data_IF_667936630867
#
_entry.id   IF_667936630867
#
_cell.length_a   1.000
_cell.length_b   1.000
_cell.length_c   1.000
_cell.angle_alpha   90.00
_cell.angle_beta   90.00
_cell.angle_gamma   90.00
#
_symmetry.space_group_name_H-M   'P 1'
#
loop_
_entity.id
_entity.type
_entity.pdbx_description
1 polymer ?
#
# COMPACT_ATOMS: atom_id res chain seq x y z
N UNK A 1 -32.17 35.88 7.70
CA UNK A 1 -33.37 35.28 7.69
C UNK A 1 -33.47 34.19 6.32
N UNK A 2 -32.82 34.39 5.72
CA UNK A 2 -32.15 32.58 4.96
C UNK A 2 -31.37 31.87 5.36
N UNK A 3 -30.95 31.95 6.28
CA UNK A 3 -30.01 31.08 7.64
C UNK A 3 -30.55 30.66 8.58
N UNK A 4 -31.74 30.92 9.07
CA UNK A 4 -32.49 30.95 10.05
C UNK A 4 -33.91 29.49 9.89
N UNK A 5 -34.68 30.01 8.82
CA UNK A 5 -35.18 28.74 7.97
C UNK A 5 -34.39 27.18 7.99
N UNK A 6 -33.40 27.24 7.65
CA UNK A 6 -32.83 26.24 7.34
C UNK A 6 -32.49 25.16 8.32
N UNK A 7 -32.73 25.56 9.22
CA UNK A 7 -32.23 24.77 10.84
C UNK A 7 -33.42 24.14 11.44
N UNK A 8 -34.60 23.75 10.77
CA UNK A 8 -35.67 23.23 11.06
C UNK A 8 -36.13 21.79 9.93
N UNK A 9 -35.11 21.86 9.75
CA UNK A 9 -35.18 20.06 9.06
C UNK A 9 -35.27 18.52 10.03
N UNK A 10 -36.30 18.50 10.43
CA UNK A 10 -36.30 17.58 11.53
C UNK A 10 -35.76 16.73 10.95
N UNK A 11 -35.40 15.58 11.91
CA UNK A 11 -34.66 14.10 11.48
C UNK A 11 -35.72 12.87 11.26
N UNK A 12 -35.39 12.73 9.68
CA UNK A 12 -35.97 11.52 9.55
C UNK A 12 -36.92 11.03 10.53
N UNK A 13 -37.85 10.47 10.64
CA UNK A 13 -38.67 9.52 11.40
C UNK A 13 -39.21 8.33 10.48
N UNK A 14 -38.07 7.38 10.66
CA UNK A 14 -39.20 6.02 9.34
C UNK A 14 -39.86 5.42 10.74
N UNK A 15 -41.18 4.86 9.76
CA UNK A 15 -41.85 4.22 10.72
C UNK A 15 -41.82 2.82 9.81
N UNK A 16 -41.58 2.04 10.54
CA UNK A 16 -41.88 0.41 10.60
C UNK A 16 -42.89 -0.37 11.78
N UNK A 17 -43.64 -0.79 11.38
CA UNK A 17 -44.81 -1.11 11.79
C UNK A 17 -45.18 -0.54 13.69
N UNK A 18 -45.66 0.31 13.64
CA UNK A 18 -46.39 1.62 14.85
C UNK A 18 -45.57 1.13 16.00
N UNK A 19 -44.16 1.64 15.97
CA UNK A 19 -43.39 1.84 17.20
C UNK A 19 -42.30 2.49 16.83
N UNK A 20 -42.37 3.67 17.23
CA UNK A 20 -40.92 4.59 17.48
C UNK A 20 -40.06 4.27 18.17
N UNK A 21 -38.50 4.30 17.56
CA UNK A 21 -37.73 4.26 18.31
C UNK A 21 -36.45 5.79 18.09
N UNK A 22 -36.54 6.55 19.33
CA UNK A 22 -35.61 7.04 19.41
C UNK A 22 -34.11 6.89 20.19
N UNK A 23 -33.26 6.66 19.20
CA UNK A 23 -31.74 6.40 19.97
C UNK A 23 -31.25 8.13 20.54
N UNK A 24 -30.98 7.83 21.65
CA UNK A 24 -30.07 9.14 22.27
C UNK A 24 -28.66 8.40 22.62
N UNK A 25 -27.87 8.63 21.76
CA UNK A 25 -26.63 8.57 21.66
C UNK A 25 -25.75 9.44 22.84
N UNK A 26 -25.32 8.41 24.09
CA UNK A 26 -24.67 9.40 24.90
C UNK A 26 -22.84 8.60 24.73
N UNK A 27 -21.75 9.82 24.71
CA UNK A 27 -20.75 9.36 25.12
C UNK A 27 -20.39 8.31 26.12
N UNK A 28 -19.58 7.01 26.41
CA UNK A 28 -19.17 6.03 27.30
C UNK A 28 -17.61 6.23 27.31
N UNK A 29 -16.48 6.74 27.74
CA UNK A 29 -15.61 6.33 27.85
C UNK A 29 -15.79 5.06 28.67
N UNK A 30 -14.82 3.91 28.01
CA UNK A 30 -14.88 2.36 28.58
C UNK A 30 -13.10 2.60 28.55
N UNK A 31 -12.34 2.04 29.52
CA UNK A 31 -11.28 1.53 29.74
C UNK A 31 -11.63 -0.23 29.18
N UNK A 32 -10.85 -0.40 27.74
CA UNK A 32 -11.01 -1.68 27.10
C UNK A 32 -10.00 -2.20 27.65
N UNK A 33 -9.75 -3.11 28.28
CA UNK A 33 -9.08 -4.52 28.65
C UNK A 33 -9.15 -5.49 27.47
N UNK A 34 -8.33 -5.23 26.95
CA UNK A 34 -8.46 -5.89 25.49
C UNK A 34 -9.04 -7.60 25.47
N UNK A 35 -10.21 -7.58 25.16
CA UNK A 35 -11.14 -8.66 25.45
C UNK A 35 -10.71 -9.17 24.04
N UNK A 36 -10.37 -10.82 24.01
CA UNK A 36 -10.43 -11.51 22.71
C UNK A 36 -11.66 -12.07 22.40
N UNK A 37 -12.18 -11.21 21.60
CA UNK A 37 -13.12 -11.60 20.85
C UNK A 37 -13.20 -12.27 19.90
N UNK A 38 -13.82 -14.24 19.99
CA UNK A 38 -13.42 -14.72 18.84
C UNK A 38 -14.98 -14.49 17.87
N UNK A 39 -14.83 -14.46 16.82
CA UNK A 39 -15.94 -14.21 15.67
C UNK A 39 -16.46 -15.67 15.69
N UNK A 40 -17.48 -16.13 15.73
CA UNK A 40 -18.41 -17.92 15.44
C UNK A 40 -18.39 -18.03 13.98
N UNK A 41 -17.43 -17.29 12.88
CA UNK A 41 -17.91 -17.19 11.91
C UNK A 41 -16.90 -17.94 10.54
N UNK A 42 -15.81 -18.53 11.55
CA UNK A 42 -14.62 -19.29 10.78
C UNK A 42 -15.11 -20.34 10.31
N UNK A 43 -16.26 -20.83 10.22
CA UNK A 43 -16.43 -22.49 9.80
C UNK A 43 -17.49 -22.65 9.01
N UNK A 44 -18.50 -21.61 8.35
CA UNK A 44 -19.79 -21.96 7.51
C UNK A 44 -19.75 -21.75 6.25
N UNK A 45 -18.60 -22.00 5.65
CA UNK A 45 -18.73 -21.70 4.47
C UNK A 45 -17.93 -22.73 3.35
N UNK A 46 -17.57 -23.95 3.75
CA UNK A 46 -17.72 -25.36 3.12
C UNK A 46 -18.30 -26.22 3.31
N UNK A 47 -19.50 -26.13 3.23
CA UNK A 47 -20.18 -27.44 3.37
C UNK A 47 -21.97 -27.00 3.35
N UNK A 48 -22.27 -26.69 1.99
CA UNK A 48 -24.00 -26.45 1.74
C UNK A 48 -24.30 -28.29 1.07
N UNK A 49 -25.01 -29.39 1.99
CA UNK A 49 -25.59 -30.33 1.71
C UNK A 49 -26.40 -30.59 2.98
N UNK A 50 -27.46 -30.33 2.53
CA UNK A 50 -29.30 -30.87 3.22
C UNK A 50 -28.45 -31.32 4.76
N UNK A 51 -29.02 -30.63 6.06
CA UNK A 51 -29.89 -31.01 6.65
C UNK A 51 -29.99 -30.35 7.86
N UNK A 52 -31.28 -29.90 8.07
CA UNK A 52 -31.86 -29.67 9.57
C UNK A 52 -31.33 -29.93 10.57
N UNK A 53 -30.48 -29.99 11.13
CA UNK A 53 -30.63 -29.94 12.73
C UNK A 53 -30.10 -28.51 13.19
N UNK A 54 -30.62 -27.61 13.93
CA UNK A 54 -30.37 -26.89 14.96
C UNK A 54 -29.76 -27.49 15.90
N UNK A 55 -28.53 -27.38 16.02
CA UNK A 55 -27.52 -28.12 17.36
C UNK A 55 -27.17 -27.05 18.09
N UNK A 56 -27.83 -26.95 19.32
CA UNK A 56 -28.02 -25.93 20.14
C UNK A 56 -26.45 -25.88 21.33
N UNK A 57 -25.51 -25.42 21.00
CA UNK A 57 -24.22 -24.64 20.59
C UNK A 57 -24.34 -24.41 22.20
N UNK A 58 -23.88 -25.35 23.35
CA UNK A 58 -23.59 -24.98 24.59
C UNK A 58 -22.70 -23.54 24.87
N UNK A 59 -22.89 -23.18 25.83
CA UNK A 59 -21.74 -22.29 26.45
C UNK A 59 -20.38 -22.85 26.64
N UNK A 60 -20.73 -24.28 26.83
CA UNK A 60 -19.15 -24.79 27.28
C UNK A 60 -18.53 -25.40 26.28
N UNK A 61 -19.29 -25.33 24.77
CA UNK A 61 -18.84 -25.50 23.81
C UNK A 61 -18.16 -24.16 23.19
N UNK A 62 -18.44 -23.53 23.44
CA UNK A 62 -17.91 -21.97 22.92
C UNK A 62 -16.82 -21.76 23.67
N UNK A 63 -16.68 -22.20 25.08
CA UNK A 63 -15.74 -22.07 25.87
C UNK A 63 -14.44 -22.99 25.52
N UNK A 64 -14.68 -24.29 25.38
CA UNK A 64 -13.53 -25.40 24.57
C UNK A 64 -12.87 -24.86 23.14
N UNK A 65 -14.00 -24.37 22.76
CA UNK A 65 -13.28 -24.04 21.28
C UNK A 65 -12.39 -22.55 22.01
N UNK A 66 -12.64 -21.61 22.36
CA UNK A 66 -11.74 -20.45 23.26
C UNK A 66 -10.50 -20.87 23.33
N UNK A 67 -10.51 -21.90 24.04
CA UNK A 67 -9.54 -22.62 24.92
C UNK A 67 -8.84 -22.87 23.84
N UNK A 68 -9.05 -24.01 22.88
CA UNK A 68 -8.21 -24.68 21.55
C UNK A 68 -7.97 -23.14 20.84
N UNK A 69 -8.62 -22.31 20.48
CA UNK A 69 -8.03 -21.62 20.06
C UNK A 69 -6.85 -20.65 20.18
N UNK A 70 -6.81 -20.10 21.37
CA UNK A 70 -6.00 -19.89 22.46
C UNK A 70 -4.91 -20.50 22.45
N UNK A 71 -4.96 -22.02 22.89
CA UNK A 71 -3.20 -22.70 22.48
C UNK A 71 -2.94 -22.90 21.14
N UNK A 72 -4.18 -23.15 20.23
CA UNK A 72 -3.33 -22.69 18.71
C UNK A 72 -2.51 -21.40 18.51
N UNK A 73 -3.16 -20.37 18.43
CA UNK A 73 -2.39 -19.16 18.71
C UNK A 73 -0.88 -18.82 19.40
N UNK A 74 -0.51 -19.68 20.34
CA UNK A 74 0.60 -20.21 21.42
C UNK A 74 1.05 -21.14 20.79
N UNK A 75 1.36 -21.77 20.11
CA UNK A 75 1.86 -22.51 19.39
C UNK A 75 2.18 -22.13 18.00
N UNK A 76 1.41 -21.18 17.48
CA UNK A 76 1.50 -20.48 16.11
C UNK A 76 2.61 -20.29 16.04
N UNK A 77 3.60 -20.21 14.48
CA UNK A 77 4.22 -19.13 14.61
C UNK A 77 3.88 -17.84 14.42
N UNK A 78 4.63 -16.60 14.55
CA UNK A 78 4.21 -15.26 14.03
C UNK A 78 4.74 -14.96 12.68
N UNK A 79 4.24 -14.45 11.99
CA UNK A 79 4.41 -14.23 10.15
C UNK A 79 3.74 -12.77 9.93
N UNK A 80 4.57 -12.42 8.68
CA UNK A 80 4.44 -10.67 8.32
C UNK A 80 4.11 -10.68 6.55
N UNK A 81 3.40 -9.81 5.98
CA UNK A 81 3.05 -9.39 4.96
C UNK A 81 2.14 -8.51 4.30
N UNK A 82 2.27 -8.26 3.20
CA UNK A 82 1.15 -7.52 2.49
C UNK A 82 0.12 -7.78 1.79
N UNK A 83 -1.00 -7.04 2.00
CA UNK A 83 -2.07 -7.55 2.16
C UNK A 83 -2.59 -7.11 1.10
N UNK A 84 -2.95 -7.99 -0.08
CA UNK A 84 -3.67 -7.93 -1.73
C UNK A 84 -4.99 -8.39 -1.68
N UNK A 85 -5.66 -7.59 -1.87
CA UNK A 85 -7.36 -8.34 -1.46
C UNK A 85 -8.01 -8.69 -2.72
N UNK A 86 -8.15 -9.47 -3.16
CA UNK A 86 -8.83 -10.15 -4.71
C UNK A 86 -10.07 -9.55 -5.16
N UNK A 87 -10.42 -8.55 -6.24
CA UNK A 87 -11.45 -7.64 -6.30
C UNK A 87 -12.51 -8.59 -6.80
N UNK A 88 -12.34 -9.95 -7.29
CA UNK A 88 -13.81 -10.61 -7.38
C UNK A 88 -14.31 -11.30 -6.46
N UNK A 89 -13.56 -11.40 -4.69
CA UNK A 89 -13.56 -12.43 -3.67
C UNK A 89 -13.34 -11.26 -2.32
N UNK A 90 -14.26 -11.36 -1.51
CA UNK A 90 -14.07 -10.66 -0.18
C UNK A 90 -12.89 -11.43 0.15
N UNK A 91 -11.84 -12.23 0.02
CA UNK A 91 -10.56 -12.67 0.76
C UNK A 91 -9.22 -11.92 0.19
N UNK A 92 -8.63 -12.20 0.92
CA UNK A 92 -6.60 -11.68 0.35
C UNK A 92 -5.75 -12.93 0.95
N UNK A 93 -4.54 -12.01 0.34
CA UNK A 93 -3.54 -13.11 0.64
C UNK A 93 -2.56 -11.59 0.94
N UNK A 94 -1.66 -12.29 2.23
CA UNK A 94 -0.45 -11.53 2.83
C UNK A 94 0.50 -12.20 1.60
N UNK A 95 1.00 -11.48 0.95
CA UNK A 95 2.23 -11.30 -0.61
C UNK A 95 3.63 -11.47 0.81
N UNK A 96 4.32 -12.39 1.29
CA UNK A 96 5.41 -11.96 1.98
C UNK A 96 6.65 -12.18 1.13
N UNK A 97 6.59 -12.08 -0.29
CA UNK A 97 8.12 -12.17 -1.06
C UNK A 97 7.99 -11.07 -2.53
N UNK A 98 8.35 -9.87 -2.30
CA UNK A 98 8.44 -8.73 -3.43
C UNK A 98 7.19 -8.39 -3.74
N UNK A 99 6.04 -8.43 -3.05
CA UNK A 99 4.82 -8.02 -3.34
C UNK A 99 3.69 -8.74 -4.78
N UNK A 100 4.29 -9.96 -5.22
CA UNK A 100 4.11 -10.75 -6.05
C UNK A 100 3.73 -12.21 -5.72
N UNK A 101 2.91 -13.10 -6.36
CA UNK A 101 2.08 -14.38 -5.81
C UNK A 101 3.17 -15.33 -5.65
N UNK A 102 3.26 -15.81 -4.32
CA UNK A 102 4.29 -16.82 -3.96
C UNK A 102 3.91 -17.95 -3.38
N UNK A 103 4.40 -19.05 -3.14
CA UNK A 103 3.91 -20.25 -2.70
C UNK A 103 4.08 -19.93 -1.00
N UNK A 104 4.86 -19.32 -0.24
CA UNK A 104 4.56 -18.79 1.08
C UNK A 104 3.41 -18.11 1.63
N UNK A 105 2.64 -17.59 0.32
CA UNK A 105 1.75 -16.66 0.46
C UNK A 105 0.35 -17.28 1.86
N UNK A 106 -0.05 -16.35 2.56
CA UNK A 106 -1.31 -16.13 3.96
C UNK A 106 -2.38 -15.95 3.37
N UNK A 107 -3.08 -16.96 3.62
CA UNK A 107 -4.99 -16.46 3.14
C UNK A 107 -4.97 -15.67 4.59
N UNK A 108 -5.70 -14.57 4.05
CA UNK A 108 -6.34 -13.71 5.22
C UNK A 108 -8.25 -13.72 4.85
N UNK A 109 -8.83 -14.10 5.76
CA UNK A 109 -10.66 -14.39 5.53
C UNK A 109 -11.29 -13.32 5.49
N UNK A 110 -12.35 -13.20 4.73
CA UNK A 110 -13.07 -11.96 4.57
C UNK A 110 -13.89 -11.53 6.03
N UNK A 111 -13.76 -12.28 7.46
CA UNK A 111 -14.14 -11.26 8.30
C UNK A 111 -13.35 -10.80 9.27
N UNK A 112 -11.86 -11.20 9.15
CA UNK A 112 -10.53 -10.28 9.25
C UNK A 112 -10.70 -9.45 8.99
N UNK A 113 -10.60 -9.45 7.48
CA UNK A 113 -10.39 -7.75 6.30
C UNK A 113 -11.52 -7.43 7.11
N UNK A 114 -12.90 -7.54 7.19
CA UNK A 114 -13.81 -6.40 7.67
C UNK A 114 -13.78 -5.79 9.04
N UNK A 115 -13.50 -6.67 9.86
CA UNK A 115 -13.13 -6.42 11.50
C UNK A 115 -12.25 -5.20 11.36
N UNK A 116 -11.19 -5.48 11.43
CA UNK A 116 -10.13 -4.72 10.82
C UNK A 116 -10.04 -3.40 10.09
N UNK A 117 -10.83 -3.75 9.49
CA UNK A 117 -10.93 -2.53 7.98
C UNK A 117 -9.66 -2.50 7.38
N UNK A 118 -8.94 -3.93 6.69
CA UNK A 118 -7.81 -3.72 6.44
C UNK A 118 -8.11 -3.78 4.82
N UNK A 119 -7.11 -3.23 4.29
CA UNK A 119 -7.13 -2.65 2.47
C UNK A 119 -5.90 -3.18 2.27
N UNK A 120 -5.76 -3.17 0.32
CA UNK A 120 -4.86 -4.00 -0.26
C UNK A 120 -3.25 -2.44 0.09
N UNK A 121 -2.48 -3.21 0.41
CA UNK A 121 -1.22 -2.41 0.76
C UNK A 121 -0.86 -2.49 2.34
N UNK A 122 -2.13 -2.89 3.43
CA UNK A 122 -1.93 -3.21 4.64
C UNK A 122 -0.52 -3.93 4.62
N UNK A 123 0.35 -4.18 5.83
CA UNK A 123 1.16 -4.89 6.34
C UNK A 123 0.82 -5.26 7.69
N UNK A 124 0.61 -6.72 7.77
CA UNK A 124 -0.62 -7.13 8.36
C UNK A 124 0.71 -8.51 9.20
N UNK A 125 1.19 -8.04 10.24
CA UNK A 125 1.75 -8.73 11.28
C UNK A 125 0.65 -10.04 12.12
N UNK A 126 1.25 -11.20 12.72
CA UNK A 126 0.01 -12.22 12.66
C UNK A 126 0.26 -13.59 12.90
N UNK A 127 -0.50 -14.01 13.75
CA UNK A 127 -0.26 -15.67 14.16
C UNK A 127 -0.93 -16.60 13.13
N UNK A 128 -0.23 -17.59 12.39
CA UNK A 128 -0.48 -18.30 11.35
C UNK A 128 -0.59 -19.78 11.52
N UNK A 129 -1.29 -20.93 11.10
CA UNK A 129 -1.75 -22.18 10.96
C UNK A 129 -0.84 -22.51 9.99
N UNK A 130 -0.12 -23.50 9.87
CA UNK A 130 -0.37 -24.71 8.65
C UNK A 130 -0.98 -24.80 7.96
N UNK A 131 -1.18 -24.83 6.58
CA UNK A 131 -2.18 -25.36 5.60
C UNK A 131 -2.54 -26.68 6.17
N UNK A 132 -3.95 -27.17 5.77
CA UNK A 132 -4.52 -28.14 6.39
C UNK A 132 -4.73 -29.21 5.28
N UNK A 133 -4.89 -30.29 5.42
CA UNK A 133 -4.84 -31.62 4.09
C UNK A 133 -5.66 -30.93 2.60
N UNK A 134 -6.07 -30.56 1.86
CA UNK A 134 -6.24 -29.92 0.70
C UNK A 134 -6.23 -28.90 0.80
N UNK A 135 -5.65 -28.21 1.54
CA UNK A 135 -5.22 -26.36 1.52
C UNK A 135 -3.99 -26.19 1.34
N UNK A 136 -4.27 -25.16 -0.03
CA UNK A 136 -2.44 -24.94 -0.48
C UNK A 136 -2.09 -23.70 -0.19
N UNK A 137 -2.59 -22.74 1.15
CA UNK A 137 -1.84 -21.89 1.54
C UNK A 137 -1.78 -21.88 3.18
N UNK A 138 -1.11 -21.31 4.03
CA UNK A 138 -1.35 -20.99 5.77
C UNK A 138 -2.30 -20.24 5.37
N UNK A 139 -3.00 -19.96 6.96
CA UNK A 139 -3.94 -19.18 6.98
C UNK A 139 -3.76 -18.44 8.51
N UNK A 140 -4.02 -17.34 8.21
CA UNK A 140 -4.16 -16.04 9.13
C UNK A 140 -5.14 -16.48 10.07
N UNK A 141 -4.79 -16.92 11.71
CA UNK A 141 -5.59 -16.92 12.79
C UNK A 141 -5.39 -15.63 13.57
N UNK A 142 -4.41 -14.43 13.63
CA UNK A 142 -4.84 -13.93 14.54
C UNK A 142 -4.19 -12.23 14.27
N UNK A 143 -4.40 -10.94 14.03
CA UNK A 143 -3.79 -9.81 13.63
C UNK A 143 -2.95 -9.53 14.93
N UNK A 144 -1.89 -9.31 15.11
CA UNK A 144 -0.95 -9.04 16.10
C UNK A 144 -0.66 -7.52 15.69
N UNK A 145 -0.82 -6.71 14.40
CA UNK A 145 -0.38 -5.51 14.43
C UNK A 145 -0.79 -5.35 12.74
N UNK A 146 -0.73 -4.10 12.18
CA UNK A 146 -1.16 -3.40 10.77
C UNK A 146 -0.64 -2.62 10.81
N UNK A 147 0.38 -2.86 9.54
CA UNK A 147 1.54 -1.20 9.94
C UNK A 147 2.20 -0.64 10.76
N UNK A 148 2.54 -1.81 11.43
CA UNK A 148 4.02 -2.08 12.96
C UNK A 148 3.01 -1.37 14.07
N UNK A 149 1.85 -1.10 14.13
CA UNK A 149 1.06 -0.89 15.19
C UNK A 149 -0.27 -1.29 15.44
N UNK A 150 -1.13 -1.03 16.46
CA UNK A 150 -2.31 -2.02 17.17
C UNK A 150 -3.20 -1.79 16.34
N UNK A 151 -3.87 -3.04 15.48
CA UNK A 151 -4.77 -3.14 14.73
C UNK A 151 -6.13 -2.18 14.70
N UNK A 152 -6.52 -1.60 16.21
CA UNK A 152 -7.40 -0.77 16.32
C UNK A 152 -6.88 0.61 15.56
N UNK A 153 -5.96 1.08 15.61
CA UNK A 153 -5.16 2.40 14.94
C UNK A 153 -5.69 2.12 13.25
N UNK A 154 -5.61 1.18 12.63
CA UNK A 154 -6.29 0.68 11.50
C UNK A 154 -7.71 0.73 11.23
N UNK A 155 -8.66 0.57 12.65
CA UNK A 155 -10.26 0.68 12.18
C UNK A 155 -10.31 2.74 11.89
N UNK A 156 -10.20 3.33 12.39
CA UNK A 156 -10.55 4.21 12.20
C UNK A 156 -9.59 5.27 11.38
N UNK A 157 -8.80 5.00 10.62
CA UNK A 157 -7.79 5.58 9.56
C UNK A 157 -8.48 6.47 8.45
N UNK A 158 -8.48 7.95 8.27
CA UNK A 158 -9.12 8.07 6.90
C UNK A 158 -8.61 7.72 5.62
N UNK A 159 -9.37 7.63 4.58
CA UNK A 159 -8.71 6.80 3.09
C UNK A 159 -7.42 8.16 2.59
N UNK A 160 -6.58 8.27 2.41
CA UNK A 160 -5.65 8.55 1.34
C UNK A 160 -6.03 9.55 0.42
N UNK A 161 -7.80 9.06 -0.14
CA UNK A 161 -7.93 10.10 -1.15
C UNK A 161 -8.74 11.35 -0.51
N UNK A 162 -9.19 11.37 1.03
CA UNK A 162 -9.53 12.49 1.79
C UNK A 162 -9.38 13.14 2.49
N UNK A 163 -8.09 12.66 3.10
CA UNK A 163 -6.51 13.86 3.40
C UNK A 163 -6.90 14.87 2.55
N UNK A 164 -6.25 15.89 3.37
CA UNK A 164 -6.17 17.12 2.45
C UNK A 164 -4.60 17.47 2.05
N UNK A 165 -4.13 17.81 0.69
CA UNK A 165 -3.13 17.57 0.18
C UNK A 165 -2.67 19.40 0.82
N UNK A 166 -1.34 19.16 0.44
CA UNK A 166 -0.94 20.90 0.88
C UNK A 166 0.31 20.57 0.00
N UNK A 167 1.17 22.15 -0.14
CA UNK A 167 2.29 22.36 -0.64
C UNK A 167 3.80 21.51 -0.01
N UNK A 168 3.99 21.27 -0.84
CA UNK A 168 5.67 20.67 0.19
C UNK A 168 6.31 21.96 0.68
N UNK A 169 6.27 21.78 2.14
CA UNK A 169 6.89 23.09 2.85
C UNK A 169 7.95 22.39 4.37
N UNK A 170 8.32 21.68 3.91
CA UNK A 170 9.67 20.67 4.37
C UNK A 170 10.28 20.35 3.48
N UNK A 171 11.46 20.88 3.89
CA UNK A 171 12.65 19.89 2.86
C UNK A 171 13.29 19.13 3.36
N UNK A 172 13.77 18.07 2.80
CA UNK A 172 14.55 17.27 2.68
C UNK A 172 15.49 17.36 2.17
N UNK A 173 17.10 17.23 3.19
CA UNK A 173 18.36 17.42 3.00
C UNK A 173 18.89 16.38 2.50
N UNK A 174 19.69 16.04 1.21
CA UNK A 174 20.28 15.42 1.00
C UNK A 174 21.78 15.50 1.17
N UNK A 175 22.27 16.50 1.60
CA UNK A 175 23.63 16.99 1.90
C UNK A 175 23.91 16.52 3.24
N UNK A 176 25.01 14.94 3.47
CA UNK A 176 25.61 14.45 4.79
C UNK A 176 27.03 15.55 5.38
N UNK A 177 27.42 14.98 6.57
CA UNK A 177 28.12 15.74 7.31
C UNK A 177 30.28 15.21 6.88
N UNK A 178 29.71 14.01 5.89
CA UNK A 178 31.08 13.66 5.14
C UNK A 178 31.69 14.66 4.01
N UNK A 179 30.87 15.68 3.54
CA UNK A 179 31.22 16.93 2.50
C UNK A 179 32.05 16.67 1.22
N UNK A 180 31.96 14.76 1.26
CA UNK A 180 32.44 14.31 0.15
C UNK A 180 31.69 14.00 -1.62
N UNK A 181 29.85 14.51 -0.70
CA UNK A 181 29.14 14.02 -1.78
C UNK A 181 28.58 15.43 -2.54
N UNK A 182 29.56 15.84 -3.34
CA UNK A 182 28.69 17.01 -4.58
C UNK A 182 28.14 17.09 -4.72
N UNK A 183 27.00 15.64 -5.28
CA UNK A 183 26.17 15.87 -6.35
C UNK A 183 24.62 16.24 -4.98
N UNK A 184 24.86 15.52 -3.95
CA UNK A 184 23.54 15.75 -3.13
C UNK A 184 23.59 17.26 -3.01
N UNK A 185 24.76 17.81 -2.18
CA UNK A 185 25.39 18.75 -1.91
C UNK A 185 24.56 19.64 -3.28
N UNK A 186 25.04 19.85 -4.48
CA UNK A 186 24.11 20.25 -5.72
C UNK A 186 22.91 20.19 -5.75
N UNK A 187 22.06 19.14 -5.71
CA UNK A 187 21.26 19.33 -5.45
C UNK A 187 20.15 19.92 -4.20
N UNK A 188 20.71 19.83 -3.22
CA UNK A 188 20.34 21.04 -2.29
C UNK A 188 20.40 22.50 -2.66
N UNK A 189 21.22 22.03 -3.38
CA UNK A 189 21.51 24.21 -3.58
C UNK A 189 20.30 24.10 -5.47
N UNK A 190 20.81 23.36 -6.01
CA UNK A 190 19.71 23.98 -7.36
C UNK A 190 18.44 23.20 -7.16
N UNK A 191 18.07 22.22 -6.52
CA UNK A 191 17.31 21.77 -6.92
C UNK A 191 16.31 20.98 -5.72
N UNK A 192 15.97 21.58 -4.79
CA UNK A 192 15.76 21.75 -3.54
C UNK A 192 14.33 20.38 -3.15
N UNK A 193 14.25 19.56 -2.96
CA UNK A 193 13.11 18.24 -2.33
C UNK A 193 12.72 18.99 -1.01
N UNK A 194 11.53 18.72 -1.35
CA UNK A 194 10.41 18.79 0.35
C UNK A 194 9.64 17.56 0.24
N UNK A 195 8.84 17.46 1.34
CA UNK A 195 8.20 16.37 1.93
C UNK A 195 6.68 16.39 1.07
N UNK A 196 6.46 15.33 0.07
CA UNK A 196 5.22 14.96 -0.86
C UNK A 196 5.76 16.24 -2.06
N UNK A 197 7.00 16.18 -2.85
CA UNK A 197 7.29 16.45 -4.00
C UNK A 197 7.12 15.34 -4.94
N UNK A 198 6.77 16.09 -6.16
CA UNK A 198 7.00 15.12 -7.40
C UNK A 198 8.59 15.69 -8.06
N UNK A 199 9.22 14.68 -8.14
CA UNK A 199 10.55 15.00 -8.74
C UNK A 199 10.93 14.13 -10.21
N UNK A 200 11.71 14.68 -11.35
CA UNK A 200 11.75 13.50 -12.10
C UNK A 200 13.25 13.90 -12.06
N UNK A 201 14.36 12.87 -12.25
CA UNK A 201 15.19 12.93 -12.40
C UNK A 201 15.35 12.36 -14.23
N UNK A 202 15.84 13.15 -15.18
CA UNK A 202 15.68 12.94 -16.39
C UNK A 202 17.50 12.99 -16.80
N UNK A 203 17.79 11.68 -17.83
CA UNK A 203 19.03 11.70 -18.33
C UNK A 203 18.95 10.61 -19.44
N UNK A 204 20.12 10.42 -20.46
CA UNK A 204 20.20 9.57 -21.39
C UNK A 204 20.75 7.98 -20.39
N UNK A 205 20.70 7.28 -21.34
CA UNK A 205 21.07 5.93 -20.85
C UNK A 205 22.72 5.71 -20.34
N UNK A 206 22.62 5.01 -19.36
CA UNK A 206 24.14 4.88 -18.59
C UNK A 206 24.94 5.96 -18.25
N UNK A 207 24.08 7.37 -17.95
CA UNK A 207 24.67 8.82 -17.07
C UNK A 207 24.72 8.33 -16.11
N UNK A 208 24.27 7.38 -15.57
CA UNK A 208 24.78 7.39 -14.13
C UNK A 208 23.18 7.15 -12.91
N UNK A 209 21.82 7.30 -13.62
CA UNK A 209 20.44 7.96 -13.13
C UNK A 209 20.25 6.78 -11.66
N UNK A 210 20.88 5.72 -11.78
CA UNK A 210 20.55 4.85 -11.02
C UNK A 210 22.04 4.52 -9.61
N UNK A 211 22.77 5.39 -9.88
CA UNK A 211 23.90 5.50 -8.70
C UNK A 211 23.58 6.76 -8.06
N UNK A 212 23.19 7.86 -9.04
CA UNK A 212 22.37 9.30 -8.13
C UNK A 212 21.40 8.89 -7.09
N UNK A 213 20.57 8.10 -7.63
CA UNK A 213 19.08 7.51 -7.03
C UNK A 213 19.85 6.44 -5.80
N UNK A 214 20.45 5.82 -5.97
CA UNK A 214 21.26 5.16 -4.54
C UNK A 214 22.01 5.99 -3.77
N UNK A 215 22.38 7.11 -4.34
CA UNK A 215 22.79 8.33 -3.40
C UNK A 215 21.74 8.59 -2.57
N UNK A 216 21.10 9.52 -3.54
CA UNK A 216 20.03 9.80 -3.09
C UNK A 216 18.93 9.07 -1.26
N UNK A 217 18.56 7.77 -1.91
CA UNK A 217 18.49 7.01 -0.65
C UNK A 217 19.71 6.65 0.26
N UNK A 218 20.89 6.76 0.61
CA UNK A 218 21.75 6.32 1.76
C UNK A 218 21.47 7.51 2.10
N UNK A 219 21.55 8.83 1.85
CA UNK A 219 21.60 10.29 2.09
C UNK A 219 19.85 10.47 3.12
N UNK A 220 18.99 10.18 2.46
CA UNK A 220 17.89 9.96 3.24
C UNK A 220 17.89 9.25 4.34
N UNK A 221 18.28 8.13 4.07
CA UNK A 221 17.67 6.95 5.14
C UNK A 221 18.68 7.12 6.36
N UNK A 222 20.40 8.11 5.52
CA UNK A 222 20.95 8.44 7.04
C UNK A 222 20.64 9.66 8.11
N UNK A 223 19.60 10.74 7.23
CA UNK A 223 19.19 12.14 7.86
C UNK A 223 18.09 11.95 8.42
N UNK A 224 17.04 10.99 8.02
CA UNK A 224 15.98 10.65 8.47
C UNK A 224 15.38 9.08 8.62
N UNK A 225 15.99 9.25 9.64
CA UNK A 225 15.62 7.47 9.75
C UNK A 225 14.25 6.76 10.05
N UNK A 226 13.49 7.60 10.31
CA UNK A 226 11.93 7.78 10.36
C UNK A 226 11.08 7.37 9.08
N UNK A 227 11.80 8.10 7.96
CA UNK A 227 10.80 7.92 7.00
C UNK A 227 11.40 6.81 6.55
N UNK A 228 10.13 6.19 6.12
CA UNK A 228 9.99 5.05 5.35
C UNK A 228 10.23 5.36 3.29
N UNK A 229 11.56 4.47 3.18
CA UNK A 229 12.28 4.78 1.76
C UNK A 229 11.52 3.34 0.91
N UNK A 230 10.90 3.51 0.28
CA UNK A 230 10.93 2.51 -1.06
C UNK A 230 11.62 2.64 -2.22
N UNK A 231 12.24 1.84 -2.29
CA UNK A 231 13.14 1.86 -3.86
C UNK A 231 11.88 0.90 -4.85
N UNK A 232 11.84 1.26 -5.78
CA UNK A 232 10.88 0.86 -6.96
C UNK A 232 11.78 0.55 -8.20
N UNK A 233 12.21 -0.72 -8.57
CA UNK A 233 13.64 -1.10 -9.55
C UNK A 233 12.14 -2.04 -10.65
N UNK A 234 11.64 -1.36 -11.76
CA UNK A 234 11.00 -1.42 -12.75
C UNK A 234 11.55 -2.25 -14.01
N UNK A 235 11.93 -3.08 -14.28
CA UNK A 235 12.47 -3.85 -16.00
C UNK A 235 14.00 -3.69 -15.57
N UNK A 236 14.54 -3.47 -14.22
CA UNK A 236 16.17 -3.68 -13.98
C UNK A 236 16.48 -5.01 -13.98
N UNK A 237 18.33 -4.97 -13.91
CA UNK A 237 18.29 -6.03 -14.01
C UNK A 237 19.18 -6.40 -13.25
N UNK A 238 19.42 -8.05 -12.68
CA UNK A 238 19.30 -8.59 -11.58
C UNK A 238 20.22 -8.06 -10.41
N UNK A 239 21.32 -8.13 -11.54
CA UNK A 239 22.44 -7.09 -10.84
C UNK A 239 22.64 -6.22 -10.17
N UNK A 240 21.76 -5.03 -10.85
CA UNK A 240 21.68 -3.87 -10.38
C UNK A 240 20.62 -3.81 -9.04
N UNK A 241 19.28 -4.81 -9.08
CA UNK A 241 18.75 -4.77 -8.23
C UNK A 241 19.46 -6.08 -6.59
N UNK A 242 20.42 -6.24 -6.90
CA UNK A 242 21.17 -6.63 -5.58
C UNK A 242 22.00 -5.61 -5.29
N UNK A 243 22.78 -4.73 -5.91
CA UNK A 243 23.49 -3.85 -5.65
C UNK A 243 22.79 -2.87 -4.66
N UNK A 244 21.28 -2.54 -5.27
CA UNK A 244 20.54 -1.83 -4.48
C UNK A 244 20.17 -2.24 -2.96
N UNK A 245 19.79 -3.90 -2.84
CA UNK A 245 19.55 -4.21 -1.87
C UNK A 245 20.64 -4.13 -0.52
N UNK A 246 22.18 -4.57 -1.50
CA UNK A 246 23.33 -4.45 0.05
C UNK A 246 23.56 -2.64 -0.09
N UNK A 247 22.93 -1.50 -0.38
CA UNK A 247 23.61 -0.55 -0.55
C UNK A 247 22.68 0.35 0.66
N UNK A 248 21.44 -0.23 0.66
CA UNK A 248 20.14 0.76 0.79
C UNK A 248 19.59 0.51 2.39
N UNK A 249 19.35 0.82 3.12
CA UNK A 249 18.47 0.65 4.15
C UNK A 249 17.24 1.07 4.09
N UNK A 250 16.00 0.13 3.33
CA UNK A 250 14.65 0.25 3.16
C UNK A 250 14.10 -0.66 2.52
N UNK A 251 12.97 -0.49 1.92
CA UNK A 251 12.63 -1.89 1.09
C UNK A 251 12.80 -1.40 -0.55
N UNK A 252 13.57 -2.41 -0.87
CA UNK A 252 13.77 -2.74 -2.25
C UNK A 252 12.83 -3.60 -3.08
N UNK A 253 11.85 -3.17 -3.39
CA UNK A 253 11.07 -3.40 -4.28
C UNK A 253 11.24 -3.70 -6.14
N UNK A 254 11.15 -5.04 -6.80
CA UNK A 254 11.76 -4.54 -7.99
C UNK A 254 10.61 -5.83 -8.65
N UNK A 255 10.95 -5.92 -10.32
CA UNK A 255 10.31 -6.87 -11.43
C UNK A 255 11.61 -6.45 -12.58
N UNK A 256 12.19 -7.70 -12.37
CA UNK A 256 13.13 -7.62 -13.34
C UNK A 256 13.01 -7.82 -14.69
N UNK A 257 13.84 -7.55 -15.62
CA UNK A 257 14.00 -7.60 -17.40
C UNK A 257 13.19 -8.85 -17.87
N UNK A 258 13.48 -10.01 -17.29
CA UNK A 258 12.74 -11.43 -17.55
C UNK A 258 11.40 -11.67 -16.83
N UNK A 259 10.79 -10.70 -16.17
CA UNK A 259 9.44 -11.06 -15.74
C UNK A 259 8.67 -10.46 -16.63
N UNK A 260 7.46 -10.83 -16.91
CA UNK A 260 6.19 -10.63 -17.25
C UNK A 260 5.77 -8.74 -16.76
N UNK A 261 5.07 -8.06 -18.42
CA UNK A 261 4.58 -6.99 -17.96
C UNK A 261 3.54 -6.62 -17.02
N UNK A 262 2.67 -7.43 -16.76
CA UNK A 262 1.99 -7.71 -15.48
C UNK A 262 2.54 -7.69 -14.29
N UNK A 263 3.39 -8.15 -14.06
CA UNK A 263 4.30 -8.48 -12.49
C UNK A 263 4.81 -6.59 -13.00
N UNK A 264 5.57 -6.41 -13.49
CA UNK A 264 5.59 -4.50 -13.40
C UNK A 264 4.89 -4.12 -13.21
N UNK A 265 3.48 -3.72 -13.78
CA UNK A 265 2.16 -2.92 -13.11
C UNK A 265 1.60 -3.12 -12.03
N UNK A 266 1.73 -5.11 -11.25
CA UNK A 266 0.97 -4.96 -10.05
C UNK A 266 2.12 -4.84 -9.22
N UNK A 267 3.20 -4.76 -9.18
CA UNK A 267 4.49 -4.67 -8.05
C UNK A 267 4.49 -3.04 -7.75
N UNK A 268 3.98 -2.37 -8.83
CA UNK A 268 3.94 -0.90 -8.78
C UNK A 268 2.68 -0.57 -8.02
N UNK A 269 1.63 -0.87 -8.49
CA UNK A 269 0.00 -0.83 -7.93
C UNK A 269 0.10 -1.30 -6.39
N UNK A 270 0.58 -2.35 -5.66
CA UNK A 270 0.99 -2.85 -4.29
C UNK A 270 1.71 -1.76 -4.27
N UNK A 271 2.56 -1.77 -4.34
CA UNK A 271 4.21 -0.72 -3.81
C UNK A 271 3.63 1.07 -3.48
N UNK A 272 2.23 1.01 -4.35
CA UNK A 272 1.33 2.99 -4.28
C UNK A 272 0.52 2.64 -2.83
N UNK A 273 -0.20 1.51 -3.41
CA UNK A 273 -1.18 1.28 -2.41
C UNK A 273 -0.60 0.57 -0.63
N UNK A 274 0.29 0.15 -0.67
CA UNK A 274 1.46 0.11 0.58
C UNK A 274 1.94 1.63 1.10
N UNK A 275 2.63 2.23 -0.13
CA UNK A 275 2.72 3.65 0.71
C UNK A 275 1.67 4.81 1.06
N UNK A 276 0.25 4.69 0.42
CA UNK A 276 -0.75 5.27 0.69
C UNK A 276 -1.17 5.02 2.30
N UNK A 277 -1.51 3.56 2.46
CA UNK A 277 -1.46 2.91 3.77
C UNK A 277 -0.83 3.31 5.25
N UNK A 278 0.51 3.71 4.86
CA UNK A 278 1.64 4.24 5.67
C UNK A 278 1.71 5.25 5.91
N UNK A 279 1.10 6.29 4.72
CA UNK A 279 0.36 8.11 5.21
C UNK A 279 -0.74 8.28 5.81
N UNK A 280 -1.59 7.24 5.65
CA UNK A 280 -2.86 7.29 6.32
C UNK A 280 -2.57 6.98 7.87
N UNK A 281 -1.92 6.43 8.36
CA UNK A 281 -0.88 6.69 9.76
C UNK A 281 0.05 7.76 9.97
N UNK A 282 0.11 8.76 9.39
CA UNK A 282 0.81 10.08 9.45
C UNK A 282 2.42 9.52 9.47
N UNK A 283 3.08 8.83 8.50
CA UNK A 283 4.25 8.50 7.87
C UNK A 283 4.75 9.28 7.60
N UNK A 284 5.73 9.57 6.95
CA UNK A 284 6.35 10.74 6.01
C UNK A 284 7.33 9.15 4.86
N UNK A 285 6.83 8.60 4.04
CA UNK A 285 7.06 7.93 2.89
C UNK A 285 7.82 8.55 1.56
N UNK A 286 8.96 7.81 1.39
CA UNK A 286 9.63 8.68 0.01
C UNK A 286 9.49 7.23 -1.38
N UNK A 287 9.29 7.39 -2.65
CA UNK A 287 9.63 6.04 -3.37
C UNK A 287 10.59 6.84 -4.05
N UNK A 288 12.23 6.04 -4.43
CA UNK A 288 12.77 6.34 -5.65
C UNK A 288 12.19 5.30 -6.46
N UNK A 289 11.90 5.94 -7.57
CA UNK A 289 11.84 4.64 -8.73
C UNK A 289 12.37 4.64 -9.92
N UNK A 290 12.98 3.35 -10.33
CA UNK A 290 13.75 3.49 -11.50
C UNK A 290 12.85 2.48 -12.59
N UNK A 291 12.76 2.57 -13.57
CA UNK A 291 12.00 3.88 -14.16
C UNK A 291 10.59 4.29 -14.32
N UNK A 292 9.91 5.33 -14.45
CA UNK A 292 8.33 5.62 -14.59
C UNK A 292 8.69 5.15 -16.54
N UNK A 293 9.70 5.43 -17.45
CA UNK A 293 9.56 5.28 -18.72
C UNK A 293 9.13 3.46 -19.15
N UNK A 294 10.04 2.96 -18.16
CA UNK A 294 9.94 1.42 -18.15
C UNK A 294 8.31 0.91 -17.75
N UNK A 295 8.17 1.95 -16.71
CA UNK A 295 6.71 1.85 -16.16
C UNK A 295 5.56 1.61 -16.93
N UNK A 296 5.71 2.87 -17.93
CA UNK A 296 4.30 3.03 -18.90
C UNK A 296 4.67 2.37 -19.78
N UNK A 297 5.94 1.81 -20.67
CA UNK A 297 6.12 0.81 -21.37
C UNK A 297 5.43 -0.48 -21.32
N UNK A 298 5.38 -0.88 -19.96
CA UNK A 298 4.59 -2.05 -19.12
C UNK A 298 3.28 -1.93 -19.43
N UNK A 299 2.94 -0.57 -18.80
CA UNK A 299 1.18 -0.57 -18.85
C UNK A 299 0.81 -0.53 -20.55
N UNK A 300 1.69 -0.18 -21.34
CA UNK A 300 1.61 -0.03 -22.86
C UNK A 300 1.43 -1.30 -23.63
N UNK A 301 1.42 -2.45 -22.81
CA UNK A 301 1.92 -3.65 -23.41
C UNK A 301 0.75 -4.74 -22.35
N UNK A 302 0.17 -3.92 -20.99
CA UNK A 302 -0.66 -4.77 -20.48
C UNK A 302 -2.38 -4.28 -20.39
N UNK A 303 -2.34 -3.04 -21.34
CA UNK A 303 -3.80 -2.23 -20.61
C UNK A 303 -4.55 -2.45 -22.58
N UNK A 304 -5.85 -3.27 -22.53
CA UNK A 304 -6.71 -3.28 -23.48
C UNK A 304 -6.34 -1.98 -24.59
N UNK A 305 -6.36 -2.25 -25.91
CA UNK A 305 -5.92 -0.95 -26.85
C UNK A 305 -7.11 0.05 -26.54
N UNK A 306 -6.80 1.01 -26.97
CA UNK A 306 -7.97 2.19 -27.01
C UNK A 306 -8.16 2.42 -28.27
N UNK A 307 -7.62 2.29 -29.16
CA UNK A 307 -8.09 2.45 -30.58
C UNK A 307 -7.43 3.61 -30.97
N UNK A 308 -6.53 4.47 -30.12
CA UNK A 308 -6.17 5.62 -30.34
C UNK A 308 -4.43 5.49 -30.04
N UNK A 309 -3.23 5.87 -30.56
CA UNK A 309 -1.84 6.33 -31.02
C UNK A 309 -1.62 7.18 -30.99
N UNK A 310 -0.43 7.63 -29.71
CA UNK A 310 0.29 8.61 -29.89
C UNK A 310 1.72 8.37 -30.54
N UNK A 311 2.53 9.44 -30.66
CA UNK A 311 3.62 9.64 -31.41
C UNK A 311 4.87 7.93 -30.38
N UNK A 312 5.32 7.51 -31.47
CA UNK A 312 5.97 6.53 -31.32
C UNK A 312 5.29 4.88 -30.47
N UNK A 313 4.12 4.98 -30.99
CA UNK A 313 3.08 3.90 -30.81
C UNK A 313 2.32 3.48 -29.38
N UNK A 314 2.33 4.70 -28.62
CA UNK A 314 1.84 4.47 -27.15
C UNK A 314 0.98 4.95 -27.13
N UNK A 315 -0.13 3.79 -26.43
CA UNK A 315 -1.58 4.45 -26.26
C UNK A 315 -2.44 5.62 -24.82
N UNK A 316 -2.88 6.25 -25.24
CA UNK A 316 -3.13 7.58 -24.35
C UNK A 316 -3.19 6.43 -22.75
N UNK A 317 -4.05 5.16 -23.03
CA UNK A 317 -4.65 4.51 -21.58
C UNK A 317 -3.51 4.03 -21.36
N UNK A 318 -2.29 3.91 -21.63
CA UNK A 318 -1.06 3.62 -20.51
C UNK A 318 -0.36 4.24 -19.73
N UNK A 319 -0.60 5.32 -20.37
CA UNK A 319 -0.59 6.62 -19.04
C UNK A 319 -1.20 7.30 -18.06
N UNK A 320 -2.46 6.31 -17.74
CA UNK A 320 -3.45 6.88 -16.62
C UNK A 320 -2.72 5.95 -15.66
N UNK A 321 -2.44 4.66 -15.21
CA UNK A 321 -1.88 4.43 -14.22
C UNK A 321 -0.43 4.96 -13.89
N UNK A 322 0.23 5.27 -14.45
CA UNK A 322 1.87 5.56 -14.32
C UNK A 322 1.50 7.12 -13.46
N UNK A 323 0.71 7.91 -14.27
CA UNK A 323 0.13 9.36 -14.18
C UNK A 323 -0.65 9.46 -12.78
N UNK A 324 -1.52 8.36 -12.03
CA UNK A 324 -2.11 8.06 -11.28
C UNK A 324 -0.74 8.01 -10.06
N UNK A 325 0.13 6.96 -10.42
CA UNK A 325 1.15 6.61 -9.26
C UNK A 325 1.69 7.62 -9.18
N UNK A 326 2.41 8.72 -9.86
CA UNK A 326 3.31 9.95 -9.84
C UNK A 326 2.34 10.50 -9.20
N UNK A 327 0.84 11.10 -9.55
CA UNK A 327 0.15 12.29 -8.96
C UNK A 327 -0.51 11.64 -7.71
N UNK A 328 0.49 10.80 -6.91
CA UNK A 328 0.14 10.34 -5.63
C UNK A 328 0.48 11.03 -4.73
N UNK A 329 1.88 11.42 -5.33
CA UNK A 329 2.74 12.55 -4.65
C UNK A 329 2.22 13.96 -3.89
N UNK A 330 2.30 13.71 -2.71
CA UNK A 330 1.68 14.89 -2.11
C UNK A 330 2.31 15.16 -0.16
N UNK A 331 1.81 16.34 -0.10
CA UNK A 331 2.05 16.59 1.75
C UNK A 331 1.03 16.19 2.30
N UNK A 332 0.67 16.03 3.62
CA UNK A 332 -0.81 16.00 3.91
C UNK A 332 -0.90 17.01 5.42
N UNK A 333 -2.01 17.81 5.49
CA UNK A 333 -2.31 18.76 6.59
C UNK A 333 -2.56 17.60 7.71
N UNK A 334 -3.27 16.90 7.72
CA UNK A 334 -3.36 16.32 9.17
C UNK A 334 -1.67 15.23 9.03
N UNK A 335 -0.99 15.60 8.96
CA UNK A 335 0.30 14.54 8.85
C UNK A 335 0.78 13.55 7.85
N UNK A 336 1.80 13.27 7.74
CA UNK A 336 2.44 12.46 6.60
C UNK A 336 2.35 13.28 5.23
N UNK A 337 3.42 12.12 4.76
CA UNK A 337 3.61 12.47 2.90
C UNK A 337 4.14 11.59 2.61
N UNK A 338 3.63 11.69 1.19
CA UNK A 338 4.30 10.81 -0.11
C UNK A 338 5.30 11.72 -0.75
N UNK A 339 6.45 11.57 -1.20
CA UNK A 339 7.25 12.39 -2.21
C UNK A 339 7.75 10.82 -2.94
N UNK A 340 7.56 11.02 -4.09
CA UNK A 340 7.91 10.12 -5.41
C UNK A 340 8.98 10.93 -6.54
N UNK A 341 10.71 10.43 -6.29
CA UNK A 341 11.42 10.69 -7.42
C UNK A 341 11.42 9.89 -8.40
N UNK A 342 11.54 9.85 -9.05
CA UNK A 342 11.23 8.75 -10.69
C UNK A 342 12.44 9.13 -11.50
N UNK A 343 12.91 8.18 -12.11
CA UNK A 343 13.97 8.55 -13.31
C UNK A 343 13.04 8.31 -14.37
N UNK A 344 13.17 9.26 -15.83
CA UNK A 344 13.23 8.94 -16.86
C UNK A 344 13.92 8.72 -17.84
N UNK A 345 13.75 8.00 -18.71
CA UNK A 345 14.57 7.85 -19.97
C UNK A 345 14.46 8.93 -21.30
N UNK A 346 15.76 9.65 -21.67
CA UNK A 346 15.44 10.36 -22.58
C UNK A 346 16.68 9.90 -23.85
N UNK A 347 16.63 10.48 -24.63
CA UNK A 347 17.95 10.70 -26.08
C UNK A 347 17.93 8.89 -26.02
N UNK A 348 17.10 7.91 -26.37
CA UNK A 348 16.82 6.32 -26.55
C UNK A 348 17.15 6.42 -27.96
N UNK A 349 16.93 7.33 -28.90
CA UNK A 349 16.18 6.96 -29.85
C UNK A 349 14.75 6.78 -30.31
N UNK A 350 14.21 6.35 -29.63
CA UNK A 350 12.57 5.71 -28.86
C UNK A 350 12.28 6.69 -28.66
N UNK A 351 10.83 7.04 -30.11
CA UNK A 351 9.60 8.08 -30.14
C UNK A 351 9.07 8.38 -28.66
N UNK A 352 8.24 6.74 -28.73
CA UNK A 352 7.45 6.37 -27.03
C UNK A 352 8.51 7.09 -25.92
N UNK A 353 9.82 6.72 -25.71
CA UNK A 353 10.51 7.60 -24.41
C UNK A 353 10.22 8.75 -24.82
N UNK A 354 10.23 9.70 -25.35
CA UNK A 354 9.84 11.22 -25.61
C UNK A 354 8.66 11.26 -25.27
N UNK A 355 7.75 11.03 -25.84
CA UNK A 355 6.29 11.21 -25.56
C UNK A 355 6.29 11.01 -24.42
N UNK A 356 6.85 10.22 -23.60
CA UNK A 356 6.64 9.82 -22.35
C UNK A 356 6.56 10.68 -21.31
N UNK A 357 8.21 11.10 -21.34
CA UNK A 357 8.92 12.24 -20.95
C UNK A 357 8.06 13.31 -20.88
N UNK A 358 7.39 13.44 -22.37
CA UNK A 358 6.67 14.98 -22.48
C UNK A 358 5.60 14.87 -21.65
N UNK A 359 4.99 13.75 -21.53
CA UNK A 359 3.32 14.01 -20.76
C UNK A 359 3.74 13.78 -19.37
N UNK A 360 4.93 13.80 -18.67
CA UNK A 360 5.14 13.72 -17.37
C UNK A 360 6.01 15.12 -16.74
N UNK A 361 6.68 15.75 -17.90
CA UNK A 361 7.44 16.68 -17.76
C UNK A 361 6.53 17.96 -16.99
N UNK A 362 5.36 18.13 -17.07
CA UNK A 362 4.83 19.04 -16.62
C UNK A 362 3.15 18.63 -15.63
N UNK A 363 4.23 17.27 -14.72
CA UNK A 363 3.20 16.97 -13.77
C UNK A 363 3.78 17.12 -12.67
#
# INVERSE_FOLDING_TARGET
ELIEELVKITPNKIEKNGVILTEKIAPKNRNIEASIHIDENVNNEAYVSNSRDRYNVTEEDKEEKKERLKVMINESNSSKGVLEIQENNSFGFLRCSNYLTGENDIYVSPSQIRRFNLRTGDEVEGKVREAKDGEKFKALLFVEKVNGESPDKAIGRKNFENLTPIYPNERLHLETDNGRDLSSRLMDFMCPIGKGQRGIIVAPPKAGKTTLLKRIAQNISKNYPDIKLIVLLIDERPEEVTDMKRSIKGDVIYSTFDEEPQNHAKVSQMVLERAKRMVEQGKDVVILMDSITRLSRAYNLTITPTGRTLSGGLDPGALLMPKKFFGAARNIEEGGSLTILATALVETGSRMDDMIFEEFKGT
#
